data_IF_580842925596
#
_entry.id   IF_580842925596
#
_cell.length_a   1.000
_cell.length_b   1.000
_cell.length_c   1.000
_cell.angle_alpha   90.00
_cell.angle_beta   90.00
_cell.angle_gamma   90.00
#
_symmetry.space_group_name_H-M   'P 1'
#
loop_
_entity.id
_entity.type
_entity.pdbx_description
1 polymer ?
#
# COMPACT_ATOMS: atom_id res chain seq x y z
N UNK A 1 -10.90 11.34 9.51
CA UNK A 1 -9.16 10.95 9.82
C UNK A 1 -9.52 9.64 9.38
N UNK A 2 -8.72 8.90 8.67
CA UNK A 2 -8.41 7.50 8.01
C UNK A 2 -7.09 7.31 8.68
N UNK A 3 -6.84 8.00 9.52
CA UNK A 3 -4.88 7.82 9.60
C UNK A 3 -5.09 6.52 10.00
N UNK A 4 -5.63 5.36 10.70
CA UNK A 4 -5.31 4.20 10.95
C UNK A 4 -5.15 3.19 9.71
N UNK A 5 -6.47 3.35 8.87
CA UNK A 5 -6.76 2.58 7.85
C UNK A 5 -6.02 2.64 6.81
N UNK A 6 -4.61 3.47 6.06
CA UNK A 6 -3.67 3.81 4.98
C UNK A 6 -2.69 2.43 5.72
N UNK A 7 -2.65 2.69 6.06
CA UNK A 7 -1.17 1.17 7.07
C UNK A 7 -1.83 0.14 6.84
N UNK A 8 -2.93 0.08 6.75
CA UNK A 8 -3.52 -1.30 7.07
C UNK A 8 -3.16 -1.91 5.31
N UNK A 9 -3.21 -0.99 4.18
CA UNK A 9 -2.51 -2.10 3.24
C UNK A 9 -1.23 -2.11 3.25
N UNK A 10 -0.05 -2.05 3.66
CA UNK A 10 1.03 -2.89 4.47
C UNK A 10 1.09 -4.20 4.79
N UNK A 11 -0.17 -3.91 6.03
CA UNK A 11 -0.44 -5.03 6.47
C UNK A 11 -1.65 -6.35 5.63
N UNK A 12 -1.64 -5.91 4.62
CA UNK A 12 -2.12 -6.82 3.68
C UNK A 12 -1.02 -7.78 2.56
N UNK A 13 0.09 -6.91 2.84
CA UNK A 13 1.35 -7.48 2.03
C UNK A 13 2.02 -8.66 3.11
N UNK A 14 1.94 -8.49 4.15
CA UNK A 14 2.76 -8.94 5.21
C UNK A 14 1.55 -9.80 5.53
N UNK A 15 0.67 -10.25 5.49
CA UNK A 15 -0.78 -11.10 5.95
C UNK A 15 -0.27 -11.91 4.37
N UNK A 16 -0.36 -11.63 3.31
CA UNK A 16 -0.37 -12.57 1.67
C UNK A 16 1.17 -13.14 1.80
N UNK A 17 2.48 -12.41 2.09
CA UNK A 17 3.89 -13.27 1.95
C UNK A 17 3.87 -14.02 3.35
N UNK A 18 2.76 -14.16 4.58
CA UNK A 18 3.04 -15.03 5.58
C UNK A 18 3.76 -16.43 5.06
N UNK A 19 5.01 -16.68 5.62
CA UNK A 19 5.12 -18.21 5.22
C UNK A 19 6.10 -18.52 4.02
N UNK A 20 6.13 -17.25 3.11
CA UNK A 20 6.68 -16.84 1.41
C UNK A 20 8.65 -16.71 1.96
N UNK A 21 9.42 -17.42 1.88
CA UNK A 21 10.86 -16.91 1.59
C UNK A 21 11.35 -16.30 0.64
N UNK A 22 12.43 -15.69 0.43
CA UNK A 22 13.30 -15.02 -0.51
C UNK A 22 13.46 -13.78 -0.30
N UNK A 23 14.69 -13.52 -0.89
CA UNK A 23 15.01 -12.03 -1.31
C UNK A 23 13.84 -11.04 -1.67
N UNK A 24 13.26 -11.47 -2.80
CA UNK A 24 12.02 -11.07 -3.39
C UNK A 24 10.69 -10.16 -2.21
N UNK A 25 10.33 -11.46 -1.62
CA UNK A 25 9.17 -11.74 -0.44
C UNK A 25 9.76 -10.27 0.79
N UNK A 26 10.71 -10.61 0.99
CA UNK A 26 11.84 -9.25 2.06
C UNK A 26 11.65 -7.90 1.55
N UNK A 27 12.07 -7.94 0.22
CA UNK A 27 11.83 -6.70 -0.36
C UNK A 27 10.45 -5.93 -0.77
N UNK A 28 9.74 -6.51 -0.64
CA UNK A 28 7.86 -6.52 -0.50
C UNK A 28 7.65 -5.99 0.55
N UNK A 29 8.09 -6.50 2.07
CA UNK A 29 8.08 -6.40 3.28
C UNK A 29 8.32 -5.06 3.47
N UNK A 30 9.54 -5.08 3.22
CA UNK A 30 10.58 -3.44 3.64
C UNK A 30 10.24 -2.51 2.41
N UNK A 31 9.98 -2.93 1.38
CA UNK A 31 8.55 -1.10 0.54
C UNK A 31 7.27 -1.30 1.43
N UNK A 32 6.83 -2.30 2.04
CA UNK A 32 5.25 -2.16 2.37
C UNK A 32 5.39 -1.22 4.22
N UNK A 33 6.62 -1.65 4.59
CA UNK A 33 6.81 -0.69 5.63
C UNK A 33 7.31 0.65 5.39
N UNK A 34 8.48 0.91 4.25
CA UNK A 34 8.31 2.33 3.82
C UNK A 34 7.05 2.47 3.10
N UNK A 35 6.02 2.05 2.85
CA UNK A 35 4.82 2.82 2.46
C UNK A 35 4.18 3.35 3.90
N UNK A 36 3.45 2.04 4.94
CA UNK A 36 3.31 2.52 6.26
C UNK A 36 3.64 3.84 7.46
N UNK A 37 5.20 3.92 6.90
CA UNK A 37 5.98 4.50 7.62
C UNK A 37 5.92 6.16 6.72
N UNK A 38 6.34 6.44 5.84
CA UNK A 38 5.93 7.94 4.94
C UNK A 38 4.65 8.27 4.96
N UNK A 39 3.20 7.34 4.76
CA UNK A 39 2.11 7.75 4.35
C UNK A 39 1.83 8.49 5.82
N UNK A 40 1.92 7.33 6.78
CA UNK A 40 1.91 8.03 8.44
C UNK A 40 2.44 9.27 8.63
N UNK A 41 3.49 9.49 8.26
CA UNK A 41 4.02 10.56 8.46
C UNK A 41 2.91 11.70 7.87
N UNK A 42 2.76 11.70 6.20
CA UNK A 42 1.97 12.05 5.37
C UNK A 42 0.60 12.73 6.21
N UNK A 43 -0.07 12.05 7.23
CA UNK A 43 -1.19 11.93 7.43
C UNK A 43 -0.79 12.79 9.05
N UNK A 44 0.38 12.93 9.52
CA UNK A 44 0.61 13.72 10.70
C UNK A 44 0.79 14.96 10.37
N UNK A 45 1.28 15.20 9.10
CA UNK A 45 1.92 16.68 9.34
C UNK A 45 0.52 17.60 8.16
N UNK A 46 0.30 16.68 6.72
CA UNK A 46 -0.95 17.55 6.34
C UNK A 46 -1.88 17.20 7.12
N UNK A 47 -2.38 16.07 7.45
CA UNK A 47 -3.82 15.72 8.29
C UNK A 47 -3.83 16.62 9.66
N UNK A 48 -2.56 16.25 10.42
CA UNK A 48 -2.93 17.08 11.83
C UNK A 48 -2.34 18.15 12.12
N UNK A 49 -1.24 18.41 11.50
CA UNK A 49 -0.47 19.58 11.73
C UNK A 49 -0.75 20.59 10.57
N UNK A 50 -1.17 20.74 9.38
CA UNK A 50 -1.42 21.73 9.06
C UNK A 50 -3.40 22.18 9.57
N UNK A 51 -4.13 21.24 9.42
CA UNK A 51 -5.25 21.62 10.67
C UNK A 51 -4.96 21.93 11.89
N UNK A 52 -4.64 22.00 12.79
CA UNK A 52 -3.70 22.61 13.83
C UNK A 52 -3.67 23.88 13.59
N UNK A 53 -2.48 24.01 12.46
CA UNK A 53 -2.08 25.42 12.39
C UNK A 53 -3.33 26.43 11.84
N UNK A 54 -3.90 26.07 11.13
CA UNK A 54 -5.16 26.49 10.20
C UNK A 54 -6.06 27.20 11.38
N UNK A 55 -6.19 26.26 12.26
CA UNK A 55 -7.06 26.76 13.26
C UNK A 55 -6.65 27.76 14.19
N UNK A 56 -5.18 27.66 14.82
CA UNK A 56 -4.57 28.45 15.12
C UNK A 56 -4.41 29.95 14.74
N UNK A 57 -4.37 30.05 13.60
CA UNK A 57 -4.35 31.45 12.48
C UNK A 57 -5.51 31.60 12.65
N UNK A 58 -6.98 31.38 12.60
CA UNK A 58 -7.84 31.59 12.41
C UNK A 58 -8.50 32.22 14.21
N UNK A 59 -8.19 31.42 14.96
CA UNK A 59 -8.23 32.39 16.40
C UNK A 59 -7.20 33.74 16.65
N UNK A 60 -6.32 33.59 15.84
CA UNK A 60 -5.77 35.01 15.87
C UNK A 60 -6.32 35.83 14.39
N UNK A 61 -7.18 35.55 13.90
CA UNK A 61 -7.60 36.75 12.67
C UNK A 61 -6.80 36.44 11.68
N UNK A 62 -5.67 35.71 11.88
CA UNK A 62 -4.89 35.16 10.32
C UNK A 62 -5.65 34.81 9.03
N UNK A 63 -5.74 34.89 7.77
CA UNK A 63 -6.50 34.44 6.83
C UNK A 63 -5.89 33.02 6.33
N UNK A 64 -6.57 31.74 6.15
CA UNK A 64 -6.37 30.64 5.61
C UNK A 64 -5.58 31.09 4.46
N UNK A 65 -4.54 29.88 4.37
CA UNK A 65 -4.07 29.37 3.04
C UNK A 65 -2.32 30.14 3.68
N UNK A 66 -1.84 30.18 4.84
CA UNK A 66 -0.82 30.45 5.31
C UNK A 66 0.46 29.80 4.91
N UNK A 67 1.79 30.52 4.67
CA UNK A 67 2.92 29.66 3.90
C UNK A 67 3.72 28.65 4.24
N UNK A 68 3.06 29.02 6.21
CA UNK A 68 3.34 28.01 6.48
C UNK A 68 2.51 26.60 6.58
N UNK A 69 1.30 26.63 6.34
CA UNK A 69 0.22 25.78 6.14
C UNK A 69 0.67 25.27 5.42
N UNK A 70 0.81 25.82 3.94
CA UNK A 70 0.87 25.30 2.80
C UNK A 70 3.02 24.56 2.51
N UNK A 71 3.78 25.07 3.15
CA UNK A 71 4.63 24.17 3.02
C UNK A 71 4.93 22.58 4.32
N UNK A 72 3.69 22.90 5.11
CA UNK A 72 3.64 21.25 5.26
C UNK A 72 2.50 20.50 4.55
N UNK A 73 1.72 21.14 3.90
CA UNK A 73 1.12 19.97 2.76
C UNK A 73 2.15 19.91 2.03
N UNK A 74 3.15 20.48 1.65
CA UNK A 74 3.88 20.59 0.19
C UNK A 74 5.16 18.89 0.95
N UNK A 75 5.56 19.34 2.16
CA UNK A 75 6.77 18.39 2.67
C UNK A 75 5.99 16.90 2.75
N UNK A 76 4.45 17.08 3.47
CA UNK A 76 3.68 15.91 3.12
C UNK A 76 3.27 15.45 2.18
N UNK A 77 3.00 16.50 0.79
CA UNK A 77 2.82 15.61 -0.69
C UNK A 77 4.24 14.86 -0.90
N UNK A 78 4.93 15.25 -0.83
CA UNK A 78 6.37 14.66 -0.92
C UNK A 78 7.01 13.40 -0.47
N UNK A 79 6.79 13.52 0.89
CA UNK A 79 6.95 11.79 1.66
C UNK A 79 5.25 11.16 1.24
N UNK A 80 4.24 11.71 0.90
CA UNK A 80 3.20 10.65 0.74
C UNK A 80 3.88 10.10 -1.01
N UNK A 81 4.15 10.97 -1.66
CA UNK A 81 4.43 10.16 -2.98
C UNK A 81 5.69 9.57 -2.89
N UNK A 82 6.59 9.71 -1.79
CA UNK A 82 7.16 8.65 -1.51
C UNK A 82 6.63 7.10 -1.13
N UNK A 83 6.10 7.42 -0.19
CA UNK A 83 5.43 6.42 0.00
C UNK A 83 4.55 5.48 -0.64
N UNK A 84 4.01 6.33 -1.50
CA UNK A 84 2.70 5.83 -2.55
C UNK A 84 4.16 4.52 -3.44
N UNK A 85 5.10 5.13 -3.55
CA UNK A 85 6.30 4.53 -4.52
C UNK A 85 6.42 3.14 -3.70
N UNK A 86 6.65 3.46 -2.31
CA UNK A 86 7.13 2.18 -1.98
C UNK A 86 6.14 1.30 -1.53
N UNK A 87 4.90 2.09 -1.87
CA UNK A 87 3.66 0.56 -2.20
C UNK A 87 3.43 -0.03 -3.14
N UNK A 88 3.47 0.77 -4.25
CA UNK A 88 3.84 0.04 -5.72
C UNK A 88 4.75 -1.02 -5.78
N UNK A 89 6.27 -0.77 -5.49
CA UNK A 89 7.23 -1.37 -4.90
C UNK A 89 7.34 -2.85 -4.58
N UNK A 90 5.98 -2.64 -3.16
CA UNK A 90 5.67 -3.70 -2.58
C UNK A 90 4.61 -4.39 -3.02
N UNK A 91 3.57 -4.06 -3.70
CA UNK A 91 2.59 -4.52 -4.63
C UNK A 91 2.88 -5.46 -5.83
N UNK A 92 4.18 -5.20 -6.50
CA UNK A 92 4.69 -5.48 -7.92
C UNK A 92 5.75 -6.82 -7.00
N UNK A 93 6.90 -6.70 -6.17
CA UNK A 93 7.45 -8.05 -5.55
C UNK A 93 6.36 -8.73 -5.30
N UNK A 94 5.38 -8.13 -4.44
CA UNK A 94 4.32 -9.35 -3.84
C UNK A 94 3.79 -9.98 -5.23
N UNK A 95 3.50 -10.01 -6.14
CA UNK A 95 2.87 -9.87 -7.08
C UNK A 95 4.13 -11.37 -8.22
N UNK A 96 5.41 -10.89 -7.88
CA UNK A 96 6.19 -11.46 -8.57
C UNK A 96 6.60 -12.98 -7.73
N UNK A 97 6.62 -12.40 -6.71
CA UNK A 97 7.02 -13.40 -5.71
C UNK A 97 6.01 -14.60 -5.40
N UNK A 98 4.32 -14.26 -5.57
CA UNK A 98 3.53 -15.33 -5.55
C UNK A 98 3.53 -16.09 -6.83
N UNK A 99 3.56 -15.17 -8.26
CA UNK A 99 3.75 -16.10 -9.45
C UNK A 99 5.04 -16.79 -9.14
N UNK A 100 6.05 -16.69 -9.16
CA UNK A 100 7.17 -18.03 -8.41
C UNK A 100 7.07 -18.79 -8.03
N UNK A 101 6.07 -18.45 -6.57
CA UNK A 101 5.86 -19.69 -5.70
C UNK A 101 4.29 -20.45 -6.15
N UNK A 102 3.47 -20.06 -6.51
CA UNK A 102 2.14 -20.59 -6.96
C UNK A 102 1.95 -20.53 -8.48
N UNK A 103 2.82 -20.12 -8.71
CA UNK A 103 2.68 -20.48 -10.96
C UNK A 103 1.90 -19.83 -11.46
N UNK A 104 1.50 -19.68 -12.74
CA UNK A 104 -0.12 -19.30 -13.37
C UNK A 104 -0.94 -18.90 -12.60
N UNK A 105 -1.36 -19.78 -11.92
CA UNK A 105 -3.14 -19.94 -11.31
C UNK A 105 -3.08 -18.21 -10.35
N UNK A 106 -1.83 -17.81 -9.79
CA UNK A 106 -1.64 -16.60 -9.31
C UNK A 106 -1.97 -15.02 -10.38
N UNK A 107 -1.50 -15.44 -11.63
CA UNK A 107 -1.60 -14.48 -12.01
C UNK A 107 -2.84 -13.22 -12.53
N UNK A 108 -4.21 -13.89 -12.55
CA UNK A 108 -5.31 -12.72 -12.40
C UNK A 108 -5.17 -11.94 -11.40
N UNK A 109 -4.79 -12.77 -10.27
CA UNK A 109 -4.81 -11.82 -8.65
C UNK A 109 -3.68 -10.58 -8.54
N UNK A 110 -2.51 -11.14 -9.43
CA UNK A 110 -1.20 -10.36 -9.99
C UNK A 110 -1.50 -8.78 -10.38
N UNK A 111 -2.51 -9.22 -11.58
CA UNK A 111 -2.22 -8.36 -12.54
C UNK A 111 -3.26 -7.13 -12.10
N UNK A 112 -4.53 -7.91 -11.37
CA UNK A 112 -5.86 -6.85 -10.81
C UNK A 112 -4.49 -6.22 -9.58
N UNK A 113 -3.79 -6.23 -8.90
CA UNK A 113 -3.20 -6.16 -8.13
C UNK A 113 -2.26 -5.09 -8.71
N UNK A 114 -1.55 -5.20 -9.99
CA UNK A 114 -0.45 -4.62 -10.46
C UNK A 114 -1.16 -3.07 -10.64
N UNK A 115 -2.67 -3.59 -11.74
CA UNK A 115 -3.54 -2.25 -11.73
C UNK A 115 -3.52 -1.30 -10.65
N UNK A 116 -4.25 -1.83 -9.85
CA UNK A 116 -4.38 -0.95 -8.62
C UNK A 116 -3.36 -0.22 -8.17
N UNK A 117 -2.18 -0.97 -8.15
CA UNK A 117 -0.79 -0.33 -7.84
C UNK A 117 -0.52 0.78 -8.48
N UNK A 118 -0.81 0.38 -10.21
CA UNK A 118 -0.80 2.07 -11.47
C UNK A 118 -1.43 3.21 -10.97
N UNK A 119 -2.81 2.67 -10.89
CA UNK A 119 -3.97 3.70 -10.29
C UNK A 119 -3.50 4.56 -9.13
N UNK A 120 -3.09 3.86 -7.93
CA UNK A 120 -2.58 4.43 -6.71
C UNK A 120 -1.70 5.25 -6.97
N UNK A 121 -0.76 5.08 -7.88
CA UNK A 121 0.38 5.56 -8.59
C UNK A 121 0.21 7.43 -8.97
N UNK A 122 -0.93 6.93 -9.88
CA UNK A 122 -1.91 8.12 -10.73
C UNK A 122 -2.38 8.90 -10.03
N UNK A 123 -2.60 9.18 -8.71
CA UNK A 123 -3.19 9.77 -7.87
C UNK A 123 -4.90 9.60 -7.63
N UNK A 124 -5.07 7.95 -7.89
CA UNK A 124 -6.33 7.64 -8.17
C UNK A 124 -6.85 6.83 -6.48
N UNK A 125 -6.40 7.49 -5.36
CA UNK A 125 -6.48 6.82 -4.28
C UNK A 125 -6.78 7.61 -3.27
N UNK A 126 -6.69 8.92 -2.71
CA UNK A 126 -6.90 9.82 -2.17
C UNK A 126 -8.78 9.84 -1.90
N UNK A 127 -9.11 10.72 -3.47
CA UNK A 127 -10.46 11.60 -3.41
C UNK A 127 -11.47 10.19 -3.80
N UNK A 128 -12.85 10.39 -3.51
CA UNK A 128 -13.83 9.90 -3.99
C UNK A 128 -14.19 10.39 -5.21
N UNK A 129 -14.93 9.77 -6.11
CA UNK A 129 -14.59 8.37 -6.21
C UNK A 129 -13.83 7.48 -6.89
N UNK A 130 -12.33 7.78 -7.12
CA UNK A 130 -11.57 7.51 -7.72
C UNK A 130 -11.00 6.56 -7.14
N UNK A 131 -10.84 7.07 -5.56
CA UNK A 131 -9.87 6.42 -4.32
C UNK A 131 -10.69 5.42 -3.91
N UNK A 132 -12.31 5.39 -4.39
CA UNK A 132 -13.02 4.38 -3.47
C UNK A 132 -12.65 2.86 -4.39
N UNK A 133 -13.06 3.38 -6.08
CA UNK A 133 -13.07 2.23 -7.31
C UNK A 133 -11.69 1.40 -6.69
N UNK A 134 -10.43 2.43 -6.66
CA UNK A 134 -8.99 1.88 -7.00
C UNK A 134 -9.12 1.36 -5.34
N UNK A 135 -9.26 1.18 -4.04
CA UNK A 135 -9.36 0.53 -3.03
C UNK A 135 -9.78 -1.10 -3.48
N UNK A 136 -11.29 -1.07 -4.33
CA UNK A 136 -12.16 -1.91 -4.20
C UNK A 136 -11.30 -3.00 -5.33
N UNK A 137 -10.45 -2.09 -6.17
CA UNK A 137 -9.76 -3.14 -7.17
C UNK A 137 -8.40 -3.42 -6.20
N UNK A 138 -7.55 -3.00 -5.70
CA UNK A 138 -6.48 -3.34 -4.96
C UNK A 138 -7.31 -4.42 -3.82
N UNK A 139 -8.37 -4.58 -3.33
CA UNK A 139 -8.72 -5.40 -2.21
C UNK A 139 -9.03 -6.84 -3.10
N UNK A 140 -9.68 -6.71 -4.41
CA UNK A 140 -9.90 -8.01 -5.43
C UNK A 140 -8.62 -8.41 -5.74
N UNK A 141 -7.62 -7.63 -5.66
CA UNK A 141 -5.92 -8.13 -6.22
C UNK A 141 -5.85 -8.91 -4.67
N UNK A 142 -5.92 -8.37 -4.02
CA UNK A 142 -5.26 -9.26 -2.71
C UNK A 142 -5.89 -10.44 -2.19
N UNK A 143 -7.12 -10.28 -2.28
CA UNK A 143 -8.36 -11.24 -2.33
C UNK A 143 -7.93 -12.31 -3.49
N UNK A 144 -7.83 -12.30 -4.65
CA UNK A 144 -7.50 -13.00 -5.21
C UNK A 144 -6.44 -14.04 -5.15
N UNK A 145 -5.59 -13.51 -4.63
CA UNK A 145 -3.78 -13.94 -4.48
C UNK A 145 -4.35 -14.80 -3.19
N UNK A 146 -5.08 -14.12 -1.95
CA UNK A 146 -5.00 -14.94 -0.61
C UNK A 146 -6.27 -16.01 -1.30
N UNK A 147 -6.92 -15.84 -1.86
CA UNK A 147 -7.60 -17.24 -2.25
C UNK A 147 -6.71 -18.29 -2.86
N UNK A 148 -5.97 -17.86 -3.64
CA UNK A 148 -5.02 -19.26 -4.55
C UNK A 148 -4.45 -19.86 -3.57
N UNK A 149 -4.58 -21.08 -3.82
CA UNK A 149 -4.05 -22.19 -3.03
C UNK A 149 -2.78 -22.57 -3.40
N UNK A 150 -1.78 -22.62 -2.26
CA UNK A 150 -0.32 -22.89 -2.62
C UNK A 150 -0.12 -24.24 -3.20
N UNK A 151 0.49 -24.18 -4.26
CA UNK A 151 0.98 -26.11 -4.95
C UNK A 151 1.26 -26.96 -4.18
N UNK A 152 0.49 -28.00 -3.86
CA UNK A 152 1.02 -29.22 -3.19
C UNK A 152 2.16 -29.75 -3.68
N UNK A 153 3.05 -29.56 -3.14
CA UNK A 153 4.38 -30.53 -3.65
C UNK A 153 3.73 -31.83 -3.78
N UNK A 154 4.53 -32.59 -5.13
CA UNK A 154 4.00 -33.58 -5.07
C UNK A 154 4.32 -35.37 -4.11
N UNK A 155 3.18 -35.67 -3.60
CA UNK A 155 3.35 -36.56 -2.42
C UNK A 155 4.82 -37.47 -2.88
N UNK A 156 5.68 -37.63 -2.43
CA UNK A 156 6.32 -38.75 -2.85
C UNK A 156 6.08 -40.14 -2.73
N UNK A 157 6.04 -40.88 -3.84
CA UNK A 157 5.36 -42.11 -3.53
C UNK A 157 6.36 -42.73 -2.46
N UNK A 158 6.13 -43.34 -1.13
CA UNK A 158 6.34 -44.70 -0.32
C UNK A 158 6.11 -45.69 -1.25
N UNK A 159 6.91 -45.63 -1.94
CA UNK A 159 6.89 -47.27 -2.29
C UNK A 159 7.70 -48.18 -1.13
N UNK A 160 7.49 -48.82 0.17
CA UNK A 160 7.62 -49.29 0.90
C UNK A 160 8.65 -50.48 0.48
N UNK A 161 9.40 -50.78 1.33
CA UNK A 161 10.21 -52.00 2.03
C UNK A 161 9.48 -53.47 0.76
#
# INVERSE_FOLDING_TARGET
MLLPIFPLLAVSVWLLLRGVPGPVAWGARAAANGYATFYTVTDVLAGIGADELTRRAGEQGVPEGTVQVDTLFSVGNELGTIGVWCFAVACAATALALVVQIGRRALPGAMVLLVGAVLFTGGFHIYWPNGVVNMLVLAVGFGLLGATPARSAPRGSQVGE
#
